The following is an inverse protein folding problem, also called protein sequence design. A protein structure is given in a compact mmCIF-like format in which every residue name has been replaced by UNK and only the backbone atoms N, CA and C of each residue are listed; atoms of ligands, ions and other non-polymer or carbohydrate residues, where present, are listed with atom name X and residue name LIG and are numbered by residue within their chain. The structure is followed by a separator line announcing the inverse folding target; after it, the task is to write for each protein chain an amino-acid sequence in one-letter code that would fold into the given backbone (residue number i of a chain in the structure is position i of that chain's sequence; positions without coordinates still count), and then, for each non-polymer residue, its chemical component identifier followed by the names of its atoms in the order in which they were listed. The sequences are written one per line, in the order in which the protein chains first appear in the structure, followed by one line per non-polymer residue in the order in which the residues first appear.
data_IF_197166373750
#
_entry.id   IF_197166373750
#
_cell.length_a   1.000
_cell.length_b   1.000
_cell.length_c   1.000
_cell.angle_alpha   90.00
_cell.angle_beta   90.00
_cell.angle_gamma   90.00
#
_symmetry.space_group_name_H-M   'P 1'
#
loop_
_entity.id
_entity.type
_entity.pdbx_description
1 polymer ?
#
# COMPACT_ATOMS: atom_id res chain seq x y z
N UNK A 1 28.52 18.98 54.60
CA UNK A 1 28.73 19.79 53.25
C UNK A 1 30.11 19.84 52.80
N UNK A 2 30.96 19.39 52.38
CA UNK A 2 32.29 19.28 51.85
C UNK A 2 32.55 19.30 50.05
N UNK A 3 32.64 20.36 49.66
CA UNK A 3 32.32 20.41 48.39
C UNK A 3 34.01 20.14 48.10
N UNK A 4 34.32 19.03 47.50
CA UNK A 4 35.21 18.51 46.42
C UNK A 4 35.85 19.90 45.75
N UNK A 5 36.80 20.70 45.90
CA UNK A 5 37.43 21.56 44.90
C UNK A 5 38.50 20.37 43.98
N UNK A 6 37.53 21.00 42.83
CA UNK A 6 37.50 20.55 41.66
C UNK A 6 39.13 20.89 41.12
N UNK A 7 40.31 21.14 41.33
CA UNK A 7 41.29 21.74 41.08
C UNK A 7 41.53 21.28 39.52
N UNK A 8 41.07 22.24 38.91
CA UNK A 8 41.09 22.56 37.20
C UNK A 8 42.54 22.96 37.06
N UNK A 9 43.58 22.31 36.27
CA UNK A 9 44.70 21.97 35.99
C UNK A 9 44.68 22.69 35.10
N UNK A 10 44.59 24.54 35.53
CA UNK A 10 44.51 25.21 34.29
C UNK A 10 45.80 25.43 33.38
N UNK A 11 45.76 24.51 32.29
CA UNK A 11 45.97 24.22 31.31
C UNK A 11 46.18 25.31 29.92
N UNK A 12 47.16 26.07 29.31
CA UNK A 12 46.91 27.17 28.12
C UNK A 12 46.63 26.03 27.18
N UNK A 13 46.04 27.06 26.11
CA UNK A 13 46.07 26.38 24.66
C UNK A 13 47.00 25.91 23.93
N UNK A 14 46.94 24.61 23.52
CA UNK A 14 47.98 23.83 22.75
C UNK A 14 48.73 24.77 21.64
N UNK A 15 49.53 24.53 21.15
CA UNK A 15 50.40 25.35 20.34
C UNK A 15 49.92 25.47 19.25
N UNK A 16 49.38 24.17 19.05
CA UNK A 16 48.97 24.21 17.07
C UNK A 16 47.29 24.71 17.43
N UNK A 17 46.44 25.25 18.34
CA UNK A 17 45.66 25.91 18.13
C UNK A 17 44.13 24.86 17.96
N UNK A 18 44.62 23.67 17.71
CA UNK A 18 43.95 22.54 17.25
C UNK A 18 42.98 21.96 18.34
N UNK A 19 41.20 22.05 18.62
CA UNK A 19 40.79 21.10 19.40
C UNK A 19 40.54 19.83 19.43
N UNK A 20 40.87 19.13 18.58
CA UNK A 20 41.07 17.80 19.01
C UNK A 20 42.12 17.47 19.97
N UNK A 21 43.05 17.88 20.18
CA UNK A 21 44.47 17.83 20.82
C UNK A 21 43.92 18.21 22.20
N UNK A 22 43.15 18.00 22.86
CA UNK A 22 42.49 18.56 24.23
C UNK A 22 42.70 17.45 25.34
N UNK A 23 43.45 17.37 26.27
CA UNK A 23 43.42 16.10 27.00
C UNK A 23 42.56 15.13 27.50
N UNK A 24 42.94 13.62 26.88
CA UNK A 24 41.76 13.37 27.04
C UNK A 24 42.14 12.34 28.82
N UNK A 25 41.28 12.25 29.01
CA UNK A 25 40.76 11.75 30.61
C UNK A 25 40.77 10.17 30.14
N UNK A 26 41.42 9.66 31.45
CA UNK A 26 41.40 8.33 31.44
C UNK A 26 39.87 7.55 31.14
N UNK A 27 40.05 6.54 30.70
CA UNK A 27 38.48 5.97 30.35
C UNK A 27 38.52 5.62 32.17
N UNK A 28 37.53 6.26 33.00
CA UNK A 28 37.39 6.02 33.96
C UNK A 28 36.13 4.81 34.30
N UNK A 29 35.61 4.47 33.48
CA UNK A 29 34.06 3.78 33.83
C UNK A 29 33.76 2.53 32.48
N UNK A 30 34.17 1.28 33.08
CA UNK A 30 33.59 0.26 32.52
C UNK A 30 31.96 -0.19 32.53
N UNK A 31 31.31 0.57 31.52
CA UNK A 31 30.48 0.18 30.93
C UNK A 31 29.52 -1.44 31.69
N UNK A 32 28.87 -1.45 32.31
CA UNK A 32 28.46 -3.34 32.45
C UNK A 32 27.36 -3.21 31.72
N UNK A 33 28.03 -4.26 30.42
CA UNK A 33 27.23 -4.83 29.58
C UNK A 33 26.31 -5.16 29.77
N UNK A 34 25.05 -5.29 28.99
CA UNK A 34 23.73 -6.53 29.52
C UNK A 34 24.30 -7.73 29.16
N UNK A 35 23.89 -8.65 30.22
CA UNK A 35 24.55 -9.99 30.32
C UNK A 35 23.85 -10.72 28.74
N UNK A 36 24.58 -11.84 28.53
CA UNK A 36 24.39 -12.74 27.40
C UNK A 36 23.49 -13.30 27.53
N UNK A 37 22.26 -13.58 26.62
CA UNK A 37 20.99 -14.16 27.11
C UNK A 37 21.05 -15.63 27.34
N UNK A 38 20.60 -16.73 27.86
CA UNK A 38 20.99 -17.94 28.11
C UNK A 38 20.27 -18.66 26.92
N UNK A 39 20.58 -20.23 26.56
CA UNK A 39 20.20 -20.49 25.46
C UNK A 39 18.59 -20.46 25.21
N UNK A 40 18.35 -20.82 26.65
CA UNK A 40 16.61 -21.20 26.80
C UNK A 40 15.97 -19.82 26.60
N UNK A 41 16.07 -18.49 27.32
CA UNK A 41 15.91 -17.20 26.86
C UNK A 41 16.45 -17.22 25.02
N UNK A 42 16.63 -17.59 24.06
CA UNK A 42 16.92 -17.34 22.73
C UNK A 42 16.11 -18.34 22.63
N UNK A 43 16.16 -19.59 22.66
CA UNK A 43 14.95 -20.60 21.97
C UNK A 43 13.71 -19.94 22.30
N UNK A 44 13.17 -19.37 23.39
CA UNK A 44 11.52 -18.84 23.67
C UNK A 44 11.22 -17.49 22.68
N UNK A 45 12.47 -16.73 22.69
CA UNK A 45 12.57 -15.83 22.11
C UNK A 45 12.13 -16.34 19.87
N UNK A 46 13.02 -17.15 20.05
CA UNK A 46 12.96 -17.52 18.53
C UNK A 46 11.45 -18.48 18.79
N UNK A 47 10.66 -19.03 19.45
CA UNK A 47 9.49 -19.47 19.53
C UNK A 47 8.43 -18.35 18.81
N UNK A 48 8.89 -17.25 20.15
CA UNK A 48 7.51 -15.71 19.93
C UNK A 48 7.73 -15.64 18.83
N UNK A 49 9.34 -15.42 17.96
CA UNK A 49 8.95 -14.81 17.22
C UNK A 49 8.60 -15.15 15.58
N UNK A 50 8.47 -16.95 15.65
CA UNK A 50 7.51 -17.66 15.02
C UNK A 50 5.96 -17.58 15.07
N UNK A 51 5.87 -17.59 16.58
CA UNK A 51 4.27 -17.56 16.73
C UNK A 51 3.82 -16.17 16.12
N UNK A 52 4.80 -14.81 16.01
CA UNK A 52 3.80 -13.93 16.07
C UNK A 52 3.90 -13.34 14.27
N UNK A 53 5.07 -13.82 13.32
CA UNK A 53 4.99 -14.68 12.01
C UNK A 53 4.20 -14.72 11.32
N UNK A 54 3.77 -15.92 12.04
CA UNK A 54 2.59 -16.97 11.56
C UNK A 54 1.53 -16.45 11.92
N UNK A 55 0.84 -16.00 12.66
CA UNK A 55 -0.50 -14.80 13.21
C UNK A 55 -0.43 -13.15 12.59
N UNK A 56 0.90 -12.45 12.15
CA UNK A 56 1.11 -11.71 10.95
C UNK A 56 0.54 -12.05 9.59
N UNK A 57 1.27 -13.23 9.31
CA UNK A 57 0.98 -13.73 8.04
C UNK A 57 -0.58 -14.19 7.74
N UNK A 58 -1.12 -14.99 8.81
CA UNK A 58 -2.82 -14.95 8.95
C UNK A 58 -3.22 -14.10 8.39
N UNK A 59 -3.31 -12.76 9.31
CA UNK A 59 -4.01 -11.30 9.14
C UNK A 59 -3.79 -11.10 7.88
N UNK A 60 -2.86 -11.15 7.29
CA UNK A 60 -2.23 -10.35 5.79
C UNK A 60 -2.55 -11.31 4.78
N UNK A 61 -3.02 -12.87 4.99
CA UNK A 61 -3.94 -13.85 3.87
C UNK A 61 -5.53 -13.40 3.93
N UNK A 62 -6.21 -13.44 5.04
CA UNK A 62 -7.11 -13.01 5.01
C UNK A 62 -7.56 -11.63 4.45
N UNK A 63 -7.09 -10.28 4.90
CA UNK A 63 -7.01 -9.44 4.32
C UNK A 63 -6.93 -9.17 2.93
N UNK A 64 -6.03 -10.13 2.04
CA UNK A 64 -5.84 -10.29 0.54
C UNK A 64 -6.56 -11.06 -0.13
N UNK A 65 -7.67 -12.02 0.86
CA UNK A 65 -8.65 -12.75 0.35
C UNK A 65 -9.90 -12.07 0.53
N UNK A 66 -10.22 -11.19 1.14
CA UNK A 66 -11.51 -10.26 1.51
C UNK A 66 -11.12 -9.07 0.08
N UNK A 67 -10.12 -8.62 0.05
CA UNK A 67 -9.81 -7.61 -0.79
C UNK A 67 -10.27 -8.48 -2.81
N UNK A 68 -9.72 -9.59 -2.62
CA UNK A 68 -9.89 -10.00 -4.00
C UNK A 68 -10.93 -10.89 -4.23
N UNK A 69 -12.33 -11.17 -2.87
CA UNK A 69 -13.31 -11.44 -3.15
C UNK A 69 -14.23 -9.96 -3.75
N UNK A 70 -13.82 -8.76 -3.03
CA UNK A 70 -14.23 -7.89 -3.35
C UNK A 70 -14.07 -7.48 -4.74
N UNK A 71 -12.74 -7.49 -5.25
CA UNK A 71 -12.55 -7.63 -6.63
C UNK A 71 -13.60 -7.93 -7.31
N UNK A 72 -13.28 -9.09 -7.25
CA UNK A 72 -14.19 -9.99 -8.06
C UNK A 72 -15.59 -9.89 -8.25
N UNK A 73 -16.69 -9.51 -7.22
CA UNK A 73 -17.66 -8.97 -6.36
C UNK A 73 -17.88 -7.87 -7.77
N UNK A 74 -16.79 -6.64 -7.95
CA UNK A 74 -16.67 -5.66 -8.36
C UNK A 74 -16.90 -5.80 -9.71
N UNK A 75 -16.15 -7.13 -10.41
CA UNK A 75 -16.25 -6.96 -11.83
C UNK A 75 -16.94 -8.08 -11.97
N UNK A 76 -17.88 -8.97 -11.61
CA UNK A 76 -18.96 -9.86 -11.88
C UNK A 76 -20.44 -8.48 -11.64
N UNK A 77 -20.05 -7.66 -11.37
CA UNK A 77 -21.50 -6.75 -10.83
C UNK A 77 -21.59 -6.03 -11.60
N UNK A 78 -20.11 -5.27 -12.39
CA UNK A 78 -19.59 -4.35 -13.48
C UNK A 78 -19.99 -5.38 -14.96
N UNK A 79 -19.94 -6.43 -14.81
CA UNK A 79 -20.17 -7.42 -15.97
C UNK A 79 -21.68 -7.60 -16.19
N UNK A 80 -22.68 -7.17 -15.11
CA UNK A 80 -23.95 -7.69 -15.30
C UNK A 80 -24.64 -6.79 -15.38
N UNK A 81 -24.02 -5.57 -14.75
CA UNK A 81 -24.47 -4.06 -14.96
C UNK A 81 -24.41 -4.07 -16.63
N UNK A 82 -23.47 -4.49 -17.06
CA UNK A 82 -23.43 -3.75 -18.86
C UNK A 82 -24.28 -4.71 -19.71
N UNK A 83 -24.50 -6.20 -19.07
CA UNK A 83 -25.42 -7.15 -19.34
C UNK A 83 -26.56 -6.76 -19.68
N UNK A 84 -27.01 -6.12 -18.38
CA UNK A 84 -28.53 -5.42 -18.39
C UNK A 84 -28.66 -4.20 -18.96
N UNK A 85 -27.89 -3.37 -18.67
CA UNK A 85 -27.69 -1.85 -20.00
C UNK A 85 -27.76 -2.69 -21.56
N UNK A 86 -27.28 -4.10 -21.95
CA UNK A 86 -27.72 -4.42 -23.38
C UNK A 86 -28.95 -5.07 -24.15
N UNK A 87 -29.33 -5.65 -22.06
CA UNK A 87 -30.76 -6.26 -22.57
C UNK A 87 -31.75 -5.10 -22.03
N UNK A 88 -31.88 -4.05 -21.71
CA UNK A 88 -32.83 -3.17 -21.15
C UNK A 88 -32.67 -2.40 -22.92
N UNK A 89 -31.80 -2.04 -22.95
CA UNK A 89 -31.48 -0.88 -24.31
C UNK A 89 -32.80 -1.78 -25.49
N UNK A 90 -34.15 -0.70 -25.66
CA UNK A 90 -34.59 -1.11 -26.57
C UNK A 90 -34.45 -0.33 -27.97
N UNK A 91 -34.34 -0.94 -28.97
CA UNK A 91 -33.53 -0.66 -30.20
C UNK A 91 -34.78 -0.60 -31.14
N UNK A 92 -34.97 1.02 -31.98
CA UNK A 92 -35.47 0.73 -33.10
C UNK A 92 -34.76 0.09 -34.25
N UNK A 93 -35.07 -0.45 -35.50
CA UNK A 93 -34.21 -0.88 -36.27
C UNK A 93 -35.20 -0.14 -37.68
N UNK A 94 -33.99 0.57 -37.66
CA UNK A 94 -34.48 2.18 -38.91
C UNK A 94 -34.16 0.84 -40.38
N UNK A 95 -35.12 0.60 -40.82
CA UNK A 95 -34.79 -0.63 -42.26
C UNK A 95 -34.44 0.69 -43.20
N UNK A 96 -35.02 1.97 -43.25
CA UNK A 96 -33.80 2.95 -44.75
C UNK A 96 -33.63 3.75 -43.74
N UNK A 97 -32.11 4.17 -44.06
CA UNK A 97 -31.45 5.05 -43.93
C UNK A 97 -31.34 6.53 -43.94
N UNK A 98 -32.21 6.91 -45.36
CA UNK A 98 -32.77 7.80 -46.17
C UNK A 98 -33.08 8.78 -45.22
N UNK A 99 -34.15 7.97 -43.96
CA UNK A 99 -35.30 8.67 -43.07
C UNK A 99 -34.30 9.50 -42.09
N UNK A 100 -33.09 9.07 -42.02
CA UNK A 100 -32.67 9.84 -41.04
C UNK A 100 -32.44 11.21 -41.70
N UNK A 101 -31.70 11.24 -43.00
CA UNK A 101 -31.32 12.63 -43.36
C UNK A 101 -32.55 13.86 -43.36
N UNK A 102 -34.15 12.79 -43.35
CA UNK A 102 -35.20 13.94 -43.38
C UNK A 102 -35.52 14.40 -42.27
N UNK A 103 -34.92 13.92 -40.53
CA UNK A 103 -34.88 14.63 -39.44
C UNK A 103 -34.48 15.42 -39.34
N UNK A 104 -35.35 16.15 -38.30
CA UNK A 104 -34.27 17.99 -38.27
C UNK A 104 -32.55 17.72 -36.98
N UNK A 105 -31.83 17.99 -36.96
CA UNK A 105 -30.52 17.90 -36.64
C UNK A 105 -30.46 18.03 -35.09
N UNK A 106 -31.61 18.80 -34.47
CA UNK A 106 -31.50 18.51 -32.91
C UNK A 106 -31.75 17.34 -32.63
N UNK A 107 -32.86 16.63 -33.23
CA UNK A 107 -33.55 15.19 -32.96
C UNK A 107 -31.92 13.99 -33.10
N UNK A 108 -31.10 14.37 -34.37
CA UNK A 108 -30.53 13.42 -34.86
C UNK A 108 -29.31 13.35 -33.67
N UNK A 109 -29.11 14.64 -32.96
CA UNK A 109 -28.24 14.69 -31.53
C UNK A 109 -29.00 13.65 -30.64
N UNK A 110 -29.76 13.77 -30.66
CA UNK A 110 -30.34 12.88 -29.08
C UNK A 110 -30.16 11.22 -29.89
N UNK A 111 -30.09 10.85 -30.82
CA UNK A 111 -30.13 9.56 -31.37
C UNK A 111 -28.56 8.84 -31.28
N UNK A 112 -28.79 7.66 -30.22
CA UNK A 112 -27.71 6.99 -30.43
C UNK A 112 -27.39 5.94 -31.06
N UNK A 113 -26.51 5.49 -32.24
CA UNK A 113 -26.16 4.12 -32.54
C UNK A 113 -26.11 3.07 -31.89
N UNK A 114 -26.66 2.09 -32.17
CA UNK A 114 -26.24 0.58 -31.24
C UNK A 114 -26.11 -0.33 -32.86
N UNK A 115 -25.16 -1.09 -32.64
CA UNK A 115 -24.50 -1.89 -33.31
C UNK A 115 -25.56 -3.16 -33.15
N UNK A 116 -25.53 -3.83 -33.76
CA UNK A 116 -27.04 -5.20 -33.76
C UNK A 116 -26.23 -6.17 -34.49
N UNK A 117 -25.29 -6.37 -35.13
CA UNK A 117 -24.82 -7.29 -36.12
C UNK A 117 -24.37 -8.53 -35.15
N UNK A 118 -23.99 -8.34 -34.00
CA UNK A 118 -23.77 -9.51 -33.30
C UNK A 118 -25.09 -10.37 -33.29
N UNK A 119 -26.53 -9.97 -32.83
CA UNK A 119 -27.37 -10.61 -32.81
C UNK A 119 -28.11 -11.23 -33.92
N UNK A 120 -27.42 -11.24 -35.16
CA UNK A 120 -27.89 -11.48 -36.18
C UNK A 120 -27.54 -13.01 -36.51
N UNK A 121 -26.11 -13.02 -35.95
CA UNK A 121 -25.15 -14.38 -36.16
C UNK A 121 -25.65 -15.50 -35.85
N UNK A 122 -26.38 -14.92 -34.64
CA UNK A 122 -26.60 -16.08 -33.45
C UNK A 122 -28.76 -16.68 -34.09
N UNK A 123 -29.06 -16.19 -35.50
CA UNK A 123 -29.91 -16.43 -36.16
C UNK A 123 -30.20 -17.30 -36.84
N UNK A 124 -28.80 -17.39 -37.60
CA UNK A 124 -28.89 -18.55 -39.13
C UNK A 124 -27.99 -19.66 -38.11
#
# INVERSE_FOLDING_TARGET
MENKTEKTEVRGIAKSGKFWKTPKERFRKIHNTIPKKTKDQQLKIRAELKRVKELSKSIKDERKQQNELKKQRREENLQRKKENELKSQTVQIIKNTSKLKRIKKKHLRQIQKRDLDTLKSKVV
#
